data_IF_141942510341
#
_entry.id   IF_141942510341
#
_cell.length_a   1.000
_cell.length_b   1.000
_cell.length_c   1.000
_cell.angle_alpha   90.00
_cell.angle_beta   90.00
_cell.angle_gamma   90.00
#
_symmetry.space_group_name_H-M   'P 1'
#
loop_
_entity.id
_entity.type
_entity.pdbx_description
1 polymer ?
#
# COMPACT_ATOMS: atom_id res chain seq x y z
N UNK A 1 -38.53 4.11 21.35
CA UNK A 1 -37.26 3.67 20.81
C UNK A 1 -37.56 4.08 19.22
N UNK A 2 -37.34 5.07 19.16
CA UNK A 2 -37.48 5.75 17.87
C UNK A 2 -36.91 4.93 16.75
N UNK A 3 -36.90 4.23 16.02
CA UNK A 3 -36.22 3.01 14.78
C UNK A 3 -36.51 4.50 13.69
N UNK A 4 -35.72 5.14 13.80
CA UNK A 4 -35.69 6.48 11.95
C UNK A 4 -34.42 5.26 11.28
N UNK A 5 -35.17 5.39 10.24
CA UNK A 5 -34.51 4.67 9.02
C UNK A 5 -32.99 5.36 8.79
N UNK A 6 -31.74 4.42 9.45
CA UNK A 6 -30.87 5.18 8.89
C UNK A 6 -30.62 5.38 7.70
N UNK A 7 -30.66 6.19 6.67
CA UNK A 7 -30.15 6.90 5.32
C UNK A 7 -29.02 5.39 5.14
N UNK A 8 -29.39 4.50 4.34
CA UNK A 8 -28.31 3.87 3.24
C UNK A 8 -27.97 5.09 2.39
N UNK A 9 -26.32 5.36 3.01
CA UNK A 9 -25.08 5.68 2.17
C UNK A 9 -25.10 5.29 0.80
N UNK A 10 -25.25 4.87 0.01
CA UNK A 10 -24.91 4.71 -1.17
C UNK A 10 -23.73 5.82 -1.54
N UNK A 11 -22.41 5.00 -1.73
CA UNK A 11 -21.13 5.33 -1.62
C UNK A 11 -20.93 5.25 -3.19
N UNK A 12 -20.70 5.80 -4.15
CA UNK A 12 -20.68 5.98 -5.41
C UNK A 12 -19.38 5.63 -5.67
N UNK A 13 -20.03 4.41 -7.01
CA UNK A 13 -18.44 3.17 -6.89
C UNK A 13 -16.90 4.68 -7.41
N UNK A 14 -17.44 5.14 -7.51
CA UNK A 14 -15.65 6.54 -7.43
C UNK A 14 -15.63 7.11 -6.39
N UNK A 15 -16.06 7.18 -5.38
CA UNK A 15 -15.55 7.52 -4.14
C UNK A 15 -15.28 6.51 -3.38
N UNK A 16 -15.82 5.27 -3.47
CA UNK A 16 -15.45 3.99 -3.29
C UNK A 16 -13.72 3.52 -3.32
N UNK A 17 -13.59 3.83 -4.68
CA UNK A 17 -12.81 3.81 -5.28
C UNK A 17 -11.36 4.90 -5.01
N UNK A 18 -12.00 5.53 -4.51
CA UNK A 18 -11.04 6.79 -4.11
C UNK A 18 -10.49 6.51 -2.30
N UNK A 19 -11.41 6.17 -1.80
CA UNK A 19 -11.08 5.47 -0.57
C UNK A 19 -10.64 4.41 -0.18
N UNK A 20 -10.47 3.47 -1.34
CA UNK A 20 -9.78 1.93 -1.62
C UNK A 20 -8.44 2.45 -1.35
N UNK A 21 -8.02 3.40 -2.84
CA UNK A 21 -6.63 4.23 -3.02
C UNK A 21 -5.84 4.26 -1.38
N UNK A 22 -6.95 5.42 -1.21
CA UNK A 22 -6.79 5.97 0.25
C UNK A 22 -5.98 5.71 1.53
N UNK A 23 -6.86 4.07 1.47
CA UNK A 23 -6.43 2.93 2.02
C UNK A 23 -4.98 1.63 1.51
N UNK A 24 -5.31 1.34 0.53
CA UNK A 24 -4.06 0.83 0.03
C UNK A 24 -2.65 1.36 0.10
N UNK A 25 -2.21 3.00 -0.29
CA UNK A 25 -1.73 3.76 -0.32
C UNK A 25 -0.14 3.52 1.30
N UNK A 26 -1.05 4.14 2.19
CA UNK A 26 -0.60 3.67 3.79
C UNK A 26 0.06 2.37 3.78
N UNK A 27 -0.61 1.49 3.43
CA UNK A 27 -0.51 0.28 3.73
C UNK A 27 0.88 -0.30 2.87
N UNK A 28 0.92 0.15 1.98
CA UNK A 28 2.09 -0.28 0.88
C UNK A 28 3.22 0.64 1.35
N UNK A 29 2.81 1.71 1.83
CA UNK A 29 4.14 2.80 2.38
C UNK A 29 4.44 2.11 4.01
N UNK A 30 3.45 1.38 4.88
CA UNK A 30 3.82 0.55 5.93
C UNK A 30 4.77 -0.64 6.00
N UNK A 31 4.33 -1.23 4.61
CA UNK A 31 5.25 -2.90 4.07
C UNK A 31 6.54 -2.15 3.89
N UNK A 32 6.52 -1.32 3.29
CA UNK A 32 7.76 -1.12 3.01
C UNK A 32 8.19 -0.35 3.84
N UNK A 33 8.15 0.26 4.96
CA UNK A 33 9.11 1.07 6.25
C UNK A 33 8.96 -0.01 7.47
N UNK A 34 8.68 -1.05 7.29
CA UNK A 34 8.41 -2.01 8.09
C UNK A 34 10.00 -2.56 8.75
N UNK A 35 10.02 -2.65 10.00
CA UNK A 35 11.26 -2.58 10.76
C UNK A 35 11.71 -4.47 11.11
N UNK A 36 10.64 -5.21 11.04
CA UNK A 36 10.31 -6.35 10.83
C UNK A 36 9.48 -7.39 10.15
N UNK A 37 9.97 -8.60 10.14
CA UNK A 37 9.04 -9.33 9.15
C UNK A 37 7.34 -9.42 9.33
N UNK A 38 7.35 -9.27 11.22
CA UNK A 38 5.27 -9.44 11.39
C UNK A 38 4.70 -7.89 11.05
N UNK A 39 5.86 -7.08 11.01
CA UNK A 39 5.14 -5.58 10.95
C UNK A 39 4.70 -5.53 9.72
N UNK A 40 5.53 -5.87 8.68
CA UNK A 40 5.82 -5.98 7.25
C UNK A 40 4.59 -7.04 6.64
N UNK A 41 4.34 -8.59 7.05
CA UNK A 41 3.55 -9.32 6.35
C UNK A 41 2.28 -8.52 7.19
N UNK A 42 2.10 -8.20 8.32
CA UNK A 42 0.54 -7.54 8.81
C UNK A 42 0.45 -6.38 7.67
N UNK A 43 1.27 -5.61 7.42
CA UNK A 43 0.69 -4.36 6.77
C UNK A 43 0.32 -4.71 5.50
N UNK A 44 1.21 -5.78 4.96
CA UNK A 44 0.40 -6.18 3.09
C UNK A 44 -0.81 -7.38 3.67
N UNK A 45 -0.77 -8.10 4.59
CA UNK A 45 -2.16 -8.98 4.60
C UNK A 45 -3.59 -7.80 4.82
N UNK A 46 -3.42 -6.71 5.20
CA UNK A 46 -4.35 -5.79 5.37
C UNK A 46 -4.59 -5.23 4.11
N UNK A 47 -3.82 -5.21 2.96
CA UNK A 47 -3.48 -5.12 2.17
C UNK A 47 -4.60 -5.71 1.21
N UNK A 48 -4.11 -7.04 1.11
CA UNK A 48 -4.73 -7.77 0.65
C UNK A 48 -6.08 -8.16 1.27
N UNK A 49 -6.43 -8.05 2.45
CA UNK A 49 -7.72 -7.99 2.80
C UNK A 49 -8.73 -6.91 2.36
N UNK A 50 -8.04 -5.82 2.03
CA UNK A 50 -8.71 -4.86 1.48
C UNK A 50 -8.95 -4.79 0.05
N UNK A 51 -7.98 -5.46 -0.54
CA UNK A 51 -8.36 -5.41 -2.05
C UNK A 51 -9.42 -6.64 -2.65
N UNK A 52 -9.57 -7.47 -1.31
CA UNK A 52 -10.17 -8.96 -2.13
C UNK A 52 -11.61 -8.23 -1.84
N UNK A 53 -11.73 -7.91 -0.24
CA UNK A 53 -13.25 -7.17 -0.21
C UNK A 53 -13.66 -6.20 -1.18
N UNK A 54 -12.79 -5.44 -1.59
CA UNK A 54 -13.20 -4.64 -2.86
C UNK A 54 -13.78 -5.43 -4.18
N UNK A 55 -12.81 -6.49 -4.52
CA UNK A 55 -13.65 -7.17 -5.14
C UNK A 55 -14.85 -7.94 -5.34
N UNK A 56 -14.96 -8.06 -3.99
CA UNK A 56 -16.21 -9.19 -3.94
C UNK A 56 -17.63 -7.95 -3.35
N UNK A 57 -17.19 -6.88 -3.38
CA UNK A 57 -18.09 -5.43 -3.26
C UNK A 57 -18.41 -5.20 -4.94
N UNK A 58 -17.30 -5.54 -5.73
CA UNK A 58 -17.82 -5.24 -7.12
C UNK A 58 -17.34 -3.51 -6.90
N UNK A 59 -16.28 -3.34 -6.20
CA UNK A 59 -15.87 -1.59 -6.28
C UNK A 59 -14.98 -1.45 -7.62
N UNK A 60 -14.20 -3.46 -7.54
CA UNK A 60 -12.66 -2.79 -8.40
C UNK A 60 -13.09 -4.04 -9.20
N UNK A 61 -12.78 -4.20 -10.69
CA UNK A 61 -12.54 -5.61 -11.18
C UNK A 61 -11.29 -6.62 -11.20
N UNK A 62 -11.43 -7.63 -11.64
CA UNK A 62 -10.41 -8.57 -11.71
C UNK A 62 -8.85 -8.19 -12.28
N UNK A 63 -8.67 -7.11 -13.37
CA UNK A 63 -7.69 -6.44 -13.74
C UNK A 63 -6.99 -5.17 -13.34
N UNK A 64 -8.11 -4.94 -12.21
CA UNK A 64 -7.59 -3.96 -11.27
C UNK A 64 -7.13 -4.44 -10.12
N UNK A 65 -7.65 -5.63 -9.21
CA UNK A 65 -7.18 -6.59 -8.08
C UNK A 65 -6.02 -6.79 -8.61
N UNK A 66 -5.58 -7.50 -9.86
CA UNK A 66 -4.60 -7.89 -10.22
C UNK A 66 -3.51 -6.94 -9.93
N UNK A 67 -3.54 -6.28 -10.58
CA UNK A 67 -2.21 -4.60 -10.69
C UNK A 67 -2.26 -3.86 -9.54
N UNK A 68 -3.09 -4.14 -8.30
CA UNK A 68 -3.09 -3.45 -7.23
C UNK A 68 -2.66 -4.46 -6.10
N UNK A 69 -2.71 -5.75 -6.51
CA UNK A 69 -2.22 -6.84 -5.55
C UNK A 69 -0.41 -6.61 -6.09
N UNK A 70 0.09 -6.57 -7.45
CA UNK A 70 1.54 -7.13 -7.67
C UNK A 70 1.87 -5.47 -6.93
N UNK A 71 1.69 -3.89 -6.49
CA UNK A 71 2.10 -3.42 -5.58
C UNK A 71 2.41 -3.89 -4.37
N UNK A 72 1.35 -4.45 -3.73
CA UNK A 72 1.67 -5.06 -2.18
C UNK A 72 2.33 -6.40 -1.95
N UNK A 73 2.43 -6.59 -3.44
CA UNK A 73 3.49 -8.00 -3.46
C UNK A 73 4.83 -7.53 -3.33
N UNK A 74 4.81 -6.78 -4.91
CA UNK A 74 6.41 -5.79 -4.79
C UNK A 74 6.90 -5.00 -3.42
N UNK A 75 5.86 -4.27 -2.87
CA UNK A 75 6.48 -3.61 -1.49
C UNK A 75 6.93 -4.73 -0.15
N UNK A 76 6.37 -5.67 -0.35
CA UNK A 76 6.83 -6.70 0.38
C UNK A 76 7.74 -8.01 0.10
N UNK A 77 8.29 -8.02 -1.04
CA UNK A 77 9.28 -8.70 -1.42
C UNK A 77 10.35 -7.70 -1.39
N UNK A 78 10.36 -6.44 -1.66
CA UNK A 78 11.63 -5.60 -1.47
C UNK A 78 11.97 -5.31 -0.12
N UNK A 79 10.95 -5.16 0.79
CA UNK A 79 11.34 -5.20 2.23
C UNK A 79 11.84 -6.40 2.45
N UNK A 80 10.99 -7.76 2.54
CA UNK A 80 11.94 -8.58 2.92
C UNK A 80 12.86 -8.95 2.28
N UNK A 81 13.38 -8.73 1.21
CA UNK A 81 15.05 -8.97 0.81
C UNK A 81 15.97 -7.74 1.85
N UNK A 82 15.42 -6.33 1.66
CA UNK A 82 16.09 -5.49 2.92
C UNK A 82 16.57 -5.75 4.03
N UNK A 83 15.70 -6.62 4.89
CA UNK A 83 15.41 -6.62 6.03
C UNK A 83 16.42 -7.85 6.18
N UNK A 84 16.81 -8.92 5.52
CA UNK A 84 17.18 -10.34 5.62
C UNK A 84 18.32 -10.10 4.99
N UNK A 85 18.60 -8.60 4.72
CA UNK A 85 20.35 -8.24 4.30
C UNK A 85 20.67 -6.72 5.10
N UNK A 86 20.18 -6.85 6.47
CA UNK A 86 20.13 -5.49 7.12
C UNK A 86 20.20 -4.42 6.43
N UNK A 87 19.63 -3.40 4.96
CA UNK A 87 19.84 -2.99 4.20
C UNK A 87 18.68 -1.62 4.74
N UNK A 88 18.61 -0.61 4.75
CA UNK A 88 17.85 0.75 4.55
C UNK A 88 16.55 0.17 3.40
N UNK A 89 15.52 0.99 3.83
CA UNK A 89 14.61 0.57 2.91
C UNK A 89 14.57 1.46 1.77
N UNK A 90 14.68 0.93 0.29
CA UNK A 90 14.99 1.80 -0.81
C UNK A 90 13.77 2.44 -0.83
N UNK A 91 14.49 3.77 -0.83
CA UNK A 91 13.39 4.73 -1.02
C UNK A 91 14.02 5.34 -2.45
N UNK A 92 13.91 5.34 -3.48
CA UNK A 92 14.71 5.70 -4.93
C UNK A 92 14.41 7.51 -5.20
N UNK A 93 14.33 8.20 -4.86
CA UNK A 93 14.06 9.20 -3.91
C UNK A 93 15.16 9.94 -3.20
N UNK A 94 15.49 9.20 -2.10
CA UNK A 94 16.59 9.55 -1.03
C UNK A 94 18.04 8.90 -1.74
N UNK A 95 17.64 7.77 -2.44
CA UNK A 95 19.17 6.79 -3.28
C UNK A 95 19.47 8.20 -4.64
N UNK A 96 18.46 9.02 -5.60
CA UNK A 96 19.09 9.60 -6.06
C UNK A 96 19.11 11.56 -6.01
N UNK A 97 19.16 11.88 -4.43
CA UNK A 97 18.93 12.52 -3.72
C UNK A 97 20.40 12.66 -3.09
N UNK A 98 21.26 11.63 -2.54
CA UNK A 98 22.38 11.05 -1.93
C UNK A 98 23.39 11.19 -2.99
N UNK A 99 22.64 10.58 -4.38
CA UNK A 99 23.99 10.32 -5.58
C UNK A 99 23.85 12.24 -6.25
N UNK A 100 22.54 12.59 -6.42
CA UNK A 100 22.92 14.11 -6.76
C UNK A 100 23.83 15.01 -5.87
N UNK A 101 24.16 14.91 -4.91
CA UNK A 101 24.41 15.82 -3.38
C UNK A 101 26.31 15.19 -3.52
N UNK A 102 26.17 13.75 -3.51
CA UNK A 102 28.01 13.26 -4.13
C UNK A 102 28.47 13.68 -5.66
N UNK A 103 27.37 13.88 -6.41
CA UNK A 103 27.93 14.16 -7.91
C UNK A 103 28.39 15.68 -7.29
N UNK A 104 27.93 16.71 -6.78
CA UNK A 104 27.48 18.23 -6.71
C UNK A 104 28.77 18.31 -5.68
N UNK A 105 29.13 17.62 -4.59
CA UNK A 105 30.43 17.77 -3.83
C UNK A 105 31.85 17.22 -4.16
N UNK A 106 32.05 16.63 -5.87
CA UNK A 106 32.77 16.39 -6.31
C UNK A 106 32.80 17.30 -7.42
N UNK A 107 32.49 18.10 -7.36
CA UNK A 107 32.49 19.68 -7.95
C UNK A 107 32.95 20.71 -7.80
#
# INVERSE_FOLDING_TARGET
MDNKPRKKTTISIKQGRQTLLLLIRPLCKRTREAVSDIARNTAADQAYSALLLALRIGLIEGCEYHNLTQLVIDANYQRAIELNYDQPPYTGADRAKECWLQQRAAA
#
